data_IF_330581057301
#
_entry.id   IF_330581057301
#
_cell.length_a   1.000
_cell.length_b   1.000
_cell.length_c   1.000
_cell.angle_alpha   90.00
_cell.angle_beta   90.00
_cell.angle_gamma   90.00
#
_symmetry.space_group_name_H-M   'P 1'
#
loop_
_entity.id
_entity.type
_entity.pdbx_description
1 polymer ?
#
# COMPACT_ATOMS: atom_id res chain seq x y z
N UNK A 1 -9.50 -27.14 -33.75
CA UNK A 1 -10.35 -26.32 -32.55
C UNK A 1 -10.06 -26.55 -30.99
N UNK A 2 -10.28 -27.61 -30.17
CA UNK A 2 -9.96 -27.63 -28.92
C UNK A 2 -8.93 -27.88 -28.49
N UNK A 3 -7.68 -28.48 -29.37
CA UNK A 3 -6.00 -28.52 -28.73
C UNK A 3 -6.00 -27.54 -28.57
N UNK A 4 -6.01 -25.95 -29.31
CA UNK A 4 -5.46 -25.22 -29.52
C UNK A 4 -6.03 -24.29 -28.23
N UNK A 5 -7.42 -24.08 -27.73
CA UNK A 5 -8.13 -23.54 -26.78
C UNK A 5 -7.58 -24.04 -25.85
N UNK A 6 -7.18 -25.55 -25.62
CA UNK A 6 -6.15 -25.79 -24.21
C UNK A 6 -4.96 -25.41 -24.03
N UNK A 7 -4.14 -25.07 -25.24
CA UNK A 7 -2.93 -24.52 -25.08
C UNK A 7 -2.83 -22.72 -24.41
N UNK A 8 -4.21 -22.31 -24.95
CA UNK A 8 -4.03 -21.20 -24.33
C UNK A 8 -4.76 -20.96 -23.41
N UNK A 9 -5.36 -22.15 -22.27
CA UNK A 9 -5.35 -21.96 -21.05
C UNK A 9 -4.87 -22.18 -20.57
N UNK A 10 -3.52 -23.19 -20.68
CA UNK A 10 -2.80 -23.49 -19.94
C UNK A 10 -1.85 -21.82 -19.76
N UNK A 11 -1.13 -21.24 -20.70
CA UNK A 11 -0.41 -20.28 -20.84
C UNK A 11 -1.41 -19.41 -20.04
N UNK A 12 -2.74 -19.02 -19.98
CA UNK A 12 -2.83 -17.58 -19.03
C UNK A 12 -2.85 -18.36 -17.56
N UNK A 13 -3.25 -19.87 -17.32
CA UNK A 13 -3.28 -20.42 -16.04
C UNK A 13 -1.61 -20.04 -15.58
N UNK A 14 -0.70 -20.32 -16.05
CA UNK A 14 0.97 -20.06 -15.92
C UNK A 14 1.32 -18.35 -15.28
N UNK A 15 0.49 -17.94 -16.71
CA UNK A 15 1.06 -16.68 -16.48
C UNK A 15 0.51 -15.76 -15.16
N UNK A 16 -0.96 -16.35 -14.90
CA UNK A 16 -1.72 -15.96 -13.51
C UNK A 16 -0.83 -15.87 -12.07
N UNK A 17 0.06 -17.27 -12.08
CA UNK A 17 0.94 -17.86 -11.38
C UNK A 17 2.12 -16.85 -10.53
N UNK A 18 2.36 -15.78 -12.06
CA UNK A 18 4.16 -15.15 -11.92
C UNK A 18 3.27 -14.01 -11.26
N UNK A 19 1.96 -13.44 -10.38
CA UNK A 19 1.88 -12.47 -9.59
C UNK A 19 2.26 -13.19 -8.15
N UNK A 20 3.68 -12.44 -7.81
CA UNK A 20 4.70 -12.72 -6.87
C UNK A 20 3.57 -13.18 -5.29
N UNK A 21 3.98 -13.79 -4.93
CA UNK A 21 2.93 -14.29 -3.30
C UNK A 21 3.41 -13.41 -2.32
N UNK A 22 2.96 -12.38 -2.37
CA UNK A 22 2.97 -11.33 -1.19
C UNK A 22 2.47 -11.86 0.15
N UNK A 23 3.20 -12.37 1.09
CA UNK A 23 2.99 -12.97 2.22
C UNK A 23 3.17 -11.72 3.35
N UNK A 24 1.81 -11.58 3.99
CA UNK A 24 1.63 -10.51 5.26
C UNK A 24 2.42 -11.06 5.86
N UNK A 25 4.21 -10.27 6.45
CA UNK A 25 5.07 -10.10 7.58
C UNK A 25 4.54 -10.32 8.70
N UNK A 26 4.28 -10.88 9.63
CA UNK A 26 4.10 -10.70 11.08
C UNK A 26 5.06 -9.42 12.20
N UNK A 27 6.14 -9.46 11.43
CA UNK A 27 6.75 -8.70 12.02
C UNK A 27 7.30 -7.26 11.58
N UNK A 28 7.53 -6.06 12.57
CA UNK A 28 7.80 -4.53 11.97
C UNK A 28 8.77 -4.81 11.02
N UNK A 29 8.79 -3.93 10.40
CA UNK A 29 9.82 -3.37 9.77
C UNK A 29 11.09 -3.05 10.36
N UNK A 30 12.60 -3.57 9.36
CA UNK A 30 13.43 -3.19 10.57
C UNK A 30 13.88 -2.35 10.39
N UNK A 31 14.91 -2.06 11.50
CA UNK A 31 15.62 -0.63 11.29
C UNK A 31 16.43 -0.45 9.63
N UNK A 32 16.26 0.52 9.13
CA UNK A 32 16.81 0.68 7.92
C UNK A 32 16.03 0.04 6.83
N UNK A 33 15.26 -0.57 7.04
CA UNK A 33 14.10 -1.44 5.86
C UNK A 33 13.24 -0.22 5.13
N UNK A 34 12.43 -0.42 4.25
CA UNK A 34 11.53 0.22 3.55
C UNK A 34 10.23 0.50 4.76
N UNK A 35 9.78 1.83 4.68
CA UNK A 35 8.38 1.68 5.63
C UNK A 35 7.02 1.00 4.19
N UNK A 36 6.23 0.11 4.67
CA UNK A 36 4.75 -0.56 4.13
C UNK A 36 4.55 0.90 3.62
N UNK A 37 3.38 0.17 2.47
CA UNK A 37 2.71 1.09 1.69
C UNK A 37 1.89 1.48 2.72
N UNK A 38 1.02 2.39 3.39
CA UNK A 38 -0.30 2.88 3.76
C UNK A 38 -1.27 3.93 3.52
N UNK A 39 -2.28 3.63 3.05
CA UNK A 39 -3.09 4.21 2.68
C UNK A 39 -4.01 5.10 3.95
N UNK A 40 -3.98 6.46 4.36
CA UNK A 40 -4.86 6.40 5.28
C UNK A 40 -5.61 7.25 4.77
N UNK A 41 -6.85 7.65 5.72
CA UNK A 41 -7.90 8.51 5.24
C UNK A 41 -7.50 9.85 5.10
N UNK A 42 -7.99 11.24 4.54
CA UNK A 42 -7.39 12.59 4.73
C UNK A 42 -8.49 13.14 5.37
N UNK A 43 -7.80 13.72 6.70
CA UNK A 43 -8.44 13.93 8.29
C UNK A 43 -9.70 15.17 7.67
N UNK A 44 -10.80 15.34 8.42
CA UNK A 44 -11.41 15.95 8.21
C UNK A 44 -11.11 17.28 8.76
N UNK A 45 -10.74 17.52 10.17
CA UNK A 45 -10.29 18.69 10.38
C UNK A 45 -9.19 19.50 9.55
N UNK A 46 -9.86 20.75 8.98
CA UNK A 46 -9.01 21.99 8.14
C UNK A 46 -7.59 22.07 8.82
N UNK A 47 -6.91 22.02 10.18
CA UNK A 47 -6.05 22.33 10.56
C UNK A 47 -5.09 21.48 10.72
N UNK A 48 -5.74 20.25 11.03
CA UNK A 48 -4.58 18.79 11.11
C UNK A 48 -4.29 18.53 9.22
N UNK A 49 -5.52 18.95 7.97
CA UNK A 49 -4.67 18.67 6.93
C UNK A 49 -3.98 19.76 6.35
N UNK A 50 -4.06 20.89 6.68
CA UNK A 50 -3.41 22.12 6.55
C UNK A 50 -1.68 21.34 7.24
N UNK A 51 -1.56 20.87 8.06
CA UNK A 51 -1.00 20.33 9.16
C UNK A 51 -0.12 19.65 7.94
N UNK A 52 -0.32 18.59 7.41
CA UNK A 52 -0.10 17.46 6.91
C UNK A 52 0.30 18.05 5.66
N UNK A 53 0.34 19.25 5.08
CA UNK A 53 0.17 19.80 3.39
C UNK A 53 -0.72 19.09 2.75
N UNK A 54 -1.94 18.46 2.66
CA UNK A 54 -3.14 17.78 2.25
C UNK A 54 -3.56 18.93 1.57
N UNK A 55 -4.40 18.54 0.63
CA UNK A 55 -5.46 18.92 0.24
C UNK A 55 -7.02 18.04 -0.66
N UNK A 56 -7.82 18.53 -0.74
CA UNK A 56 -8.94 17.75 -0.79
C UNK A 56 -9.71 16.61 0.21
N UNK A 57 -9.97 15.71 -0.63
CA UNK A 57 -10.65 14.29 0.43
C UNK A 57 -10.28 13.41 0.05
N UNK A 58 -11.16 12.03 0.34
CA UNK A 58 -10.57 10.98 0.15
C UNK A 58 -9.27 9.88 1.21
N UNK A 59 -8.46 9.60 0.22
CA UNK A 59 -6.83 8.99 0.80
C UNK A 59 -5.80 9.74 0.31
N UNK A 60 -4.78 9.56 1.22
CA UNK A 60 -3.39 9.59 1.08
C UNK A 60 -2.35 8.74 1.45
N UNK A 61 -1.26 8.51 1.05
CA UNK A 61 -0.14 7.78 1.41
C UNK A 61 1.10 8.43 2.02
N UNK A 62 1.81 8.10 2.62
CA UNK A 62 2.54 8.83 3.24
C UNK A 62 3.65 9.85 2.67
N UNK A 63 4.20 9.18 1.12
CA UNK A 63 4.99 9.92 0.46
C UNK A 63 4.40 11.39 0.11
N UNK A 64 3.32 11.57 -0.27
CA UNK A 64 2.27 12.91 -0.38
C UNK A 64 2.61 13.71 0.74
N UNK A 65 2.79 13.74 1.82
CA UNK A 65 3.68 14.80 3.33
C UNK A 65 5.30 14.85 2.86
N UNK A 66 4.77 16.59 2.70
CA UNK A 66 6.21 17.47 2.30
C UNK A 66 6.95 17.12 3.20
N UNK A 67 7.43 16.53 4.17
CA UNK A 67 8.55 16.36 5.39
C UNK A 67 9.66 15.66 4.94
N UNK A 68 10.69 16.39 5.72
CA UNK A 68 12.36 15.29 5.64
C UNK A 68 12.02 14.15 5.95
N UNK A 69 11.33 14.27 7.39
CA UNK A 69 10.96 12.82 8.18
C UNK A 69 9.78 13.16 8.73
N UNK A 70 9.66 11.60 8.82
CA UNK A 70 7.68 11.57 8.97
C UNK A 70 7.87 10.51 10.47
N UNK A 71 7.68 11.01 11.60
CA UNK A 71 7.76 10.25 13.26
C UNK A 71 5.77 9.28 12.86
N UNK A 72 5.92 8.08 13.00
CA UNK A 72 4.14 7.35 12.51
C UNK A 72 4.41 6.93 14.60
N UNK A 73 3.61 7.10 14.96
CA UNK A 73 2.98 6.84 16.57
C UNK A 73 1.53 6.21 16.31
N UNK A 74 1.95 4.43 16.74
CA UNK A 74 0.68 3.78 16.69
C UNK A 74 0.32 3.70 18.09
N UNK A 75 -0.69 4.27 18.65
CA UNK A 75 -1.70 3.70 19.63
C UNK A 75 -2.39 2.46 19.58
N UNK A 76 -1.81 1.54 20.43
CA UNK A 76 -2.62 0.26 20.45
C UNK A 76 -4.00 0.58 21.75
N UNK A 77 -5.06 1.38 21.18
CA UNK A 77 -6.18 1.89 22.32
C UNK A 77 -6.46 0.09 22.18
N UNK A 78 -6.49 -0.66 23.32
CA UNK A 78 -7.56 -1.53 23.74
C UNK A 78 -8.52 -1.61 23.75
#
# INVERSE_FOLDING_TARGET
MKKNLSTVLMLLMALSFSGGLVFASVTPPPKGGTLPAFTLQIPKDPAEKAYLGLSGDGFFKIPQIKAKVVVIEIFSLY
#
